data_IF_605864836205
#
_entry.id   IF_605864836205
#
_cell.length_a   1.000
_cell.length_b   1.000
_cell.length_c   1.000
_cell.angle_alpha   90.00
_cell.angle_beta   90.00
_cell.angle_gamma   90.00
#
_symmetry.space_group_name_H-M   'P 1'
#
loop_
_entity.id
_entity.type
_entity.pdbx_description
1 polymer ?
#
# COMPACT_ATOMS: atom_id res chain seq x y z
N UNK A 1 -21.99 21.73 -47.84
CA UNK A 1 -21.78 23.04 -47.22
C UNK A 1 -22.38 23.60 -46.20
N UNK A 2 -23.11 22.04 -45.05
CA UNK A 2 -23.76 22.34 -44.18
C UNK A 2 -23.44 21.55 -42.60
N UNK A 3 -22.13 21.49 -42.86
CA UNK A 3 -21.53 21.30 -41.54
C UNK A 3 -20.27 22.13 -40.62
N UNK A 4 -20.08 23.21 -41.71
CA UNK A 4 -19.74 23.97 -40.80
C UNK A 4 -20.06 25.56 -40.04
N UNK A 5 -21.50 25.74 -39.89
CA UNK A 5 -22.07 26.52 -39.19
C UNK A 5 -22.35 25.88 -37.80
N UNK A 6 -22.35 24.50 -37.49
CA UNK A 6 -22.71 24.41 -36.06
C UNK A 6 -21.67 24.21 -34.69
N UNK A 7 -20.08 24.77 -35.37
CA UNK A 7 -19.15 24.78 -34.62
C UNK A 7 -18.82 26.36 -34.09
N UNK A 8 -19.45 26.80 -34.67
CA UNK A 8 -18.97 28.63 -33.94
C UNK A 8 -20.42 28.76 -32.90
N UNK A 9 -21.05 27.95 -32.66
CA UNK A 9 -21.63 28.53 -31.89
C UNK A 9 -21.47 27.80 -30.75
N UNK A 10 -20.75 26.81 -30.54
CA UNK A 10 -20.06 26.25 -29.15
C UNK A 10 -19.51 27.08 -28.15
N UNK A 11 -18.03 28.12 -28.73
CA UNK A 11 -17.26 28.44 -28.22
C UNK A 11 -17.70 29.66 -27.62
N UNK A 12 -18.67 30.26 -28.10
CA UNK A 12 -19.04 31.92 -26.69
C UNK A 12 -20.19 31.86 -25.72
N UNK A 13 -19.97 30.70 -25.02
CA UNK A 13 -20.95 30.28 -23.92
C UNK A 13 -19.74 30.27 -22.32
N UNK A 14 -18.50 30.20 -23.01
CA UNK A 14 -17.14 29.74 -21.56
C UNK A 14 -16.64 31.09 -21.25
N UNK A 15 -17.35 32.05 -21.25
CA UNK A 15 -16.32 33.33 -20.86
C UNK A 15 -17.14 34.29 -19.90
N UNK A 16 -17.51 33.81 -18.61
CA UNK A 16 -18.21 34.37 -17.51
C UNK A 16 -18.80 33.90 -16.67
N UNK A 17 -17.40 33.64 -15.82
CA UNK A 17 -17.84 33.48 -14.09
C UNK A 17 -16.67 33.23 -13.62
N UNK A 18 -15.73 34.16 -13.28
CA UNK A 18 -14.63 34.58 -11.93
C UNK A 18 -14.91 36.11 -11.55
N UNK A 19 -16.01 35.51 -10.64
CA UNK A 19 -16.74 36.49 -9.29
C UNK A 19 -15.45 36.10 -8.23
N UNK A 20 -14.42 36.70 -7.58
CA UNK A 20 -14.21 36.36 -6.36
C UNK A 20 -14.71 37.09 -5.46
N UNK A 21 -14.86 36.05 -4.62
CA UNK A 21 -15.83 36.66 -3.06
C UNK A 21 -14.28 37.72 -2.45
N UNK A 22 -14.38 38.88 -1.66
CA UNK A 22 -13.48 39.73 -1.29
C UNK A 22 -13.84 38.61 0.39
N UNK A 23 -12.72 38.12 1.29
CA UNK A 23 -12.48 37.28 2.33
C UNK A 23 -13.16 38.73 3.55
N UNK A 24 -13.62 38.22 4.27
CA UNK A 24 -14.12 38.98 5.32
C UNK A 24 -13.09 38.53 6.35
N UNK A 25 -12.42 39.48 7.27
CA UNK A 25 -10.83 39.88 7.84
C UNK A 25 -11.97 39.42 9.28
N UNK A 26 -11.98 38.36 9.93
CA UNK A 26 -12.04 37.99 11.22
C UNK A 26 -10.95 38.44 11.85
N UNK A 27 -11.18 39.38 13.35
CA UNK A 27 -9.81 39.68 13.92
C UNK A 27 -9.57 38.72 15.01
N UNK A 28 -8.30 38.52 14.83
CA UNK A 28 -7.41 37.33 15.97
C UNK A 28 -7.74 37.33 17.05
N UNK A 29 -8.04 36.60 18.18
CA UNK A 29 -7.99 36.89 19.64
C UNK A 29 -7.00 37.05 20.00
N UNK A 30 -6.26 38.40 20.60
CA UNK A 30 -4.87 37.85 21.17
C UNK A 30 -4.77 36.79 22.17
N UNK A 31 -3.49 36.31 22.73
CA UNK A 31 -2.92 34.93 23.26
C UNK A 31 -2.86 35.25 24.63
N UNK A 32 -4.48 35.04 25.50
CA UNK A 32 -3.99 35.38 27.21
C UNK A 32 -2.83 34.48 27.40
N UNK A 33 -2.27 35.25 28.53
CA UNK A 33 -0.57 34.57 29.06
C UNK A 33 -1.24 33.53 30.09
N UNK A 34 -1.64 33.29 30.41
CA UNK A 34 -1.88 31.60 31.05
C UNK A 34 -0.61 31.26 31.72
N UNK A 35 0.12 31.46 32.47
CA UNK A 35 0.97 30.71 32.98
C UNK A 35 0.78 29.39 33.03
N UNK A 36 1.44 28.25 32.47
CA UNK A 36 1.66 26.79 32.22
C UNK A 36 2.14 26.61 33.25
N UNK A 37 1.72 26.02 34.55
CA UNK A 37 2.29 25.51 35.49
C UNK A 37 3.51 24.11 35.35
N UNK A 38 4.25 24.20 35.43
CA UNK A 38 5.81 23.13 35.29
C UNK A 38 4.64 21.92 35.47
N UNK A 39 4.91 20.94 34.24
CA UNK A 39 4.14 19.68 34.31
C UNK A 39 5.73 19.01 34.71
N UNK A 40 6.05 18.18 35.90
CA UNK A 40 6.91 17.34 35.86
C UNK A 40 7.16 16.57 35.16
N UNK A 41 8.58 16.63 34.64
CA UNK A 41 8.97 15.48 33.55
C UNK A 41 8.38 13.92 33.60
N UNK A 42 7.59 13.46 32.49
CA UNK A 42 7.18 12.17 32.45
C UNK A 42 8.57 11.35 32.01
N UNK A 43 8.59 10.85 33.19
CA UNK A 43 9.91 10.06 32.89
C UNK A 43 9.39 8.93 31.28
N UNK A 44 10.49 9.02 30.66
CA UNK A 44 9.91 8.18 29.09
C UNK A 44 10.98 6.79 29.97
N UNK A 45 9.73 5.32 29.64
CA UNK A 45 10.42 4.26 29.52
C UNK A 45 11.26 4.32 28.46
N UNK A 46 12.88 4.69 28.81
CA UNK A 46 13.22 3.82 27.39
C UNK A 46 13.25 2.77 26.27
N UNK A 47 12.22 3.32 25.88
CA UNK A 47 12.79 2.15 24.88
C UNK A 47 13.95 2.73 23.60
N UNK A 48 14.67 2.16 23.94
CA UNK A 48 16.14 2.76 22.92
C UNK A 48 15.80 2.31 21.43
N UNK A 49 15.51 2.95 20.97
CA UNK A 49 14.76 2.30 19.20
C UNK A 49 15.99 3.34 18.35
N UNK A 50 16.77 2.40 17.86
CA UNK A 50 17.70 2.39 16.84
C UNK A 50 17.32 2.78 15.25
N UNK A 51 16.62 4.20 15.61
CA UNK A 51 16.21 5.28 14.49
C UNK A 51 16.50 6.22 14.51
N UNK A 52 17.52 7.07 13.85
CA UNK A 52 17.50 8.73 13.98
C UNK A 52 16.61 9.89 13.72
N UNK A 53 15.61 9.48 14.25
CA UNK A 53 14.66 10.84 14.37
C UNK A 53 13.81 11.11 15.22
N UNK A 54 13.83 9.90 16.28
CA UNK A 54 12.91 9.82 17.15
C UNK A 54 10.90 9.66 16.54
N UNK A 55 11.39 9.74 15.09
CA UNK A 55 9.52 9.12 15.12
C UNK A 55 9.49 7.77 14.66
N UNK A 56 8.51 7.31 14.90
CA UNK A 56 8.44 5.58 14.80
C UNK A 56 7.19 5.89 13.44
N UNK A 57 7.81 4.86 12.25
CA UNK A 57 7.59 4.92 11.05
C UNK A 57 7.10 3.18 10.32
N UNK A 58 5.87 3.51 10.19
CA UNK A 58 5.17 2.34 9.57
C UNK A 58 6.23 2.17 7.79
N UNK A 59 6.34 1.21 7.35
CA UNK A 59 6.99 0.72 6.12
C UNK A 59 6.43 -0.33 5.18
N UNK A 60 5.86 -0.03 4.43
CA UNK A 60 5.16 -1.22 3.16
C UNK A 60 5.85 -1.06 2.14
N UNK A 61 6.07 -2.22 1.38
CA UNK A 61 6.66 -2.14 -0.16
C UNK A 61 5.84 -3.07 -0.91
N UNK A 62 5.19 -2.73 -2.19
CA UNK A 62 5.16 -3.16 -2.77
C UNK A 62 5.80 -3.59 -4.22
N UNK A 63 6.38 -4.90 -4.73
CA UNK A 63 6.90 -5.06 -6.02
C UNK A 63 6.00 -5.61 -6.51
N UNK A 64 6.13 -5.04 -7.95
CA UNK A 64 6.04 -6.03 -9.22
C UNK A 64 7.00 -6.76 -10.30
N UNK A 65 7.24 -8.18 -9.92
CA UNK A 65 8.73 -8.82 -10.12
C UNK A 65 8.34 -9.67 -11.49
N UNK A 66 8.96 -9.32 -12.56
CA UNK A 66 8.96 -10.52 -13.61
C UNK A 66 10.39 -11.51 -13.71
N UNK A 67 9.64 -13.21 -13.23
CA UNK A 67 10.86 -14.09 -13.08
C UNK A 67 10.65 -15.10 -14.73
N UNK A 68 11.91 -15.88 -14.41
CA UNK A 68 11.33 -16.68 -15.99
C UNK A 68 10.97 -18.39 -15.29
N UNK A 69 11.00 -18.07 -14.23
CA UNK A 69 10.74 -19.46 -13.27
C UNK A 69 10.01 -19.00 -12.00
N UNK A 70 8.79 -18.75 -11.39
CA UNK A 70 8.29 -18.08 -10.63
C UNK A 70 8.39 -19.39 -8.98
N UNK A 71 8.46 -20.34 -9.10
CA UNK A 71 8.50 -21.01 -7.78
C UNK A 71 9.64 -20.80 -7.46
N UNK A 72 11.03 -20.65 -8.36
CA UNK A 72 12.27 -21.36 -8.20
C UNK A 72 12.43 -19.14 -7.32
N UNK A 73 11.99 -18.29 -8.40
CA UNK A 73 11.86 -16.93 -7.61
C UNK A 73 10.94 -17.21 -6.17
N UNK A 74 10.31 -17.44 -6.22
CA UNK A 74 9.85 -17.88 -4.75
C UNK A 74 10.50 -18.20 -3.45
N UNK A 75 10.81 -19.52 -3.73
CA UNK A 75 11.78 -20.13 -3.20
C UNK A 75 13.14 -19.27 -2.81
N UNK A 76 13.39 -18.63 -3.74
CA UNK A 76 14.35 -17.96 -3.38
C UNK A 76 14.38 -16.52 -2.57
N UNK A 77 13.32 -15.82 -2.56
CA UNK A 77 12.65 -14.69 -2.05
C UNK A 77 12.59 -15.29 -0.25
N UNK A 78 11.64 -15.86 -0.37
CA UNK A 78 11.69 -16.58 0.89
C UNK A 78 13.22 -17.31 1.75
N UNK A 79 13.62 -17.71 0.87
CA UNK A 79 14.93 -18.18 1.55
C UNK A 79 16.13 -16.98 1.90
N UNK A 80 15.92 -15.77 1.02
CA UNK A 80 16.35 -14.59 1.54
C UNK A 80 15.49 -13.77 2.58
N UNK A 81 14.83 -14.18 2.86
CA UNK A 81 14.03 -13.52 4.01
C UNK A 81 14.19 -13.78 4.97
N UNK A 82 14.64 -15.03 4.98
CA UNK A 82 15.05 -15.73 6.37
C UNK A 82 16.02 -15.51 6.99
N UNK A 83 17.55 -15.51 5.90
CA UNK A 83 18.53 -14.92 6.00
C UNK A 83 18.56 -13.65 6.35
N UNK A 84 17.91 -12.50 6.26
CA UNK A 84 18.02 -10.99 6.42
C UNK A 84 16.80 -11.28 8.08
N UNK A 85 16.89 -12.57 9.00
CA UNK A 85 15.99 -12.87 10.12
C UNK A 85 14.43 -12.54 10.21
N UNK A 86 14.20 -12.26 8.55
CA UNK A 86 12.51 -12.04 8.44
C UNK A 86 12.18 -13.09 8.66
N UNK A 87 10.53 -12.91 8.03
CA UNK A 87 9.44 -14.52 8.06
C UNK A 87 8.61 -14.30 6.81
N UNK A 88 7.79 -15.22 6.57
CA UNK A 88 7.02 -15.39 5.30
C UNK A 88 5.79 -15.08 5.78
N UNK A 89 4.66 -14.36 5.91
CA UNK A 89 3.17 -14.26 6.44
C UNK A 89 2.59 -15.08 5.33
N UNK A 90 2.85 -14.70 4.09
CA UNK A 90 1.71 -15.24 3.27
C UNK A 90 2.54 -16.29 1.72
N UNK A 91 2.68 -16.85 1.51
CA UNK A 91 2.84 -17.71 0.13
C UNK A 91 1.89 -18.33 -0.44
N UNK A 92 1.56 -17.58 -1.75
CA UNK A 92 0.49 -18.67 -2.59
C UNK A 92 1.04 -18.31 -3.92
N UNK A 93 1.15 -19.42 -4.66
CA UNK A 93 1.89 -19.98 -5.47
C UNK A 93 1.01 -20.59 -7.18
N UNK A 94 0.51 -19.91 -7.66
CA UNK A 94 -0.41 -20.63 -8.37
C UNK A 94 0.42 -20.89 -9.64
N UNK A 95 1.35 -21.94 -9.97
CA UNK A 95 1.67 -22.60 -10.91
C UNK A 95 1.30 -23.75 -11.79
N UNK A 96 1.14 -23.89 -13.15
CA UNK A 96 0.21 -24.91 -13.58
C UNK A 96 -0.57 -24.25 -15.05
N UNK A 97 -0.68 -25.22 -15.94
CA UNK A 97 -1.40 -25.20 -17.22
C UNK A 97 -2.89 -25.32 -16.98
N UNK A 98 -3.24 -26.21 -15.85
CA UNK A 98 -5.04 -26.43 -15.65
C UNK A 98 -5.47 -25.49 -14.62
N UNK A 99 -4.45 -24.93 -13.56
CA UNK A 99 -5.44 -23.72 -12.99
C UNK A 99 -6.07 -22.28 -13.76
N UNK A 100 -7.53 -22.30 -13.31
CA UNK A 100 -8.10 -21.34 -14.09
C UNK A 100 -7.30 -19.75 -13.65
N UNK A 101 -6.34 -19.75 -12.80
CA UNK A 101 -5.72 -18.59 -12.15
C UNK A 101 -4.38 -18.16 -13.07
N UNK A 102 -4.36 -17.16 -13.34
CA UNK A 102 -2.78 -16.91 -14.14
C UNK A 102 -1.66 -17.30 -13.61
N UNK A 103 -0.90 -17.42 -14.24
CA UNK A 103 0.30 -17.99 -13.45
C UNK A 103 1.54 -17.09 -12.75
N UNK A 104 1.51 -17.19 -10.78
CA UNK A 104 2.17 -16.09 -10.63
C UNK A 104 2.06 -16.66 -9.06
N UNK A 105 3.17 -15.60 -8.46
CA UNK A 105 3.36 -15.82 -7.18
C UNK A 105 3.21 -14.71 -6.31
N UNK A 106 2.28 -15.01 -5.39
CA UNK A 106 1.74 -13.73 -4.45
C UNK A 106 2.68 -14.14 -2.86
N UNK A 107 3.59 -13.15 -2.79
CA UNK A 107 4.34 -13.91 -1.39
C UNK A 107 4.17 -12.10 0.12
N UNK A 108 4.16 -12.61 1.14
CA UNK A 108 3.93 -11.58 1.87
C UNK A 108 4.97 -11.79 2.74
N UNK A 109 5.97 -10.76 2.74
CA UNK A 109 7.34 -11.13 3.44
C UNK A 109 7.61 -10.09 4.48
N UNK A 110 8.14 -10.54 5.79
CA UNK A 110 7.99 -9.22 6.57
C UNK A 110 9.47 -9.26 7.16
N UNK A 111 10.10 -8.51 6.63
CA UNK A 111 12.30 -8.31 6.93
C UNK A 111 11.84 -7.15 7.99
N UNK A 112 12.64 -6.85 9.10
CA UNK A 112 13.52 -6.01 9.83
C UNK A 112 13.65 -4.66 9.46
N UNK A 113 12.80 -3.85 9.82
CA UNK A 113 12.60 -2.54 9.46
C UNK A 113 14.10 -1.69 9.16
N UNK A 114 15.09 -1.99 10.22
CA UNK A 114 16.29 -2.34 9.93
C UNK A 114 17.27 -2.38 8.30
N UNK A 115 16.66 -3.60 8.28
CA UNK A 115 17.28 -4.21 7.36
C UNK A 115 16.78 -4.03 5.88
N UNK A 116 15.48 -3.78 6.28
CA UNK A 116 14.80 -3.73 4.48
C UNK A 116 15.27 -2.77 3.14
N UNK A 117 16.22 -2.00 3.30
CA UNK A 117 17.01 -1.19 2.00
C UNK A 117 18.32 -2.19 1.93
N UNK A 118 18.91 -2.87 2.71
CA UNK A 118 19.94 -4.16 2.09
C UNK A 118 19.31 -5.37 1.64
N UNK A 119 18.00 -5.53 2.18
CA UNK A 119 17.36 -6.89 1.80
C UNK A 119 16.53 -6.51 -0.06
N UNK A 120 15.87 -5.23 0.10
CA UNK A 120 15.38 -4.55 -0.96
C UNK A 120 16.79 -4.71 -1.92
N UNK A 121 17.86 -4.10 -2.17
CA UNK A 121 18.59 -4.34 -2.69
C UNK A 121 19.25 -5.64 -3.52
N UNK A 122 19.58 -6.65 -2.00
CA UNK A 122 19.93 -7.82 -2.73
C UNK A 122 18.31 -8.72 -3.29
N UNK A 123 17.12 -8.01 -2.77
CA UNK A 123 16.38 -8.88 -3.34
C UNK A 123 16.53 -8.73 -5.54
N UNK A 124 16.40 -7.59 -5.39
CA UNK A 124 16.27 -6.80 -6.80
C UNK A 124 17.70 -7.17 -7.43
N UNK A 125 18.73 -7.23 -7.11
CA UNK A 125 20.10 -8.13 -7.76
C UNK A 125 19.65 -9.40 -8.01
N UNK A 126 18.95 -10.29 -7.50
CA UNK A 126 18.82 -11.73 -7.58
C UNK A 126 18.94 -12.28 -9.24
N UNK A 127 19.46 -13.42 -9.11
CA UNK A 127 19.31 -13.71 -10.50
C UNK A 127 18.56 -14.32 -10.82
N UNK A 128 16.70 -14.63 -9.74
CA UNK A 128 16.23 -15.44 -10.45
C UNK A 128 14.88 -13.83 -10.76
N UNK A 129 14.93 -13.00 -10.89
CA UNK A 129 14.68 -11.22 -11.41
C UNK A 129 15.11 -10.85 -12.48
N UNK A 130 14.55 -10.86 -13.48
CA UNK A 130 14.04 -10.44 -15.06
C UNK A 130 14.42 -9.01 -14.95
N UNK A 131 13.31 -8.71 -14.28
CA UNK A 131 13.20 -7.04 -13.98
C UNK A 131 12.17 -6.71 -13.01
N UNK A 132 12.32 -5.97 -12.26
CA UNK A 132 11.20 -5.29 -11.42
C UNK A 132 10.27 -4.04 -12.31
N UNK A 133 9.18 -4.61 -12.53
CA UNK A 133 8.12 -3.75 -13.33
C UNK A 133 7.63 -2.42 -12.44
N UNK A 134 6.97 -2.60 -10.89
CA UNK A 134 6.50 -1.62 -10.36
C UNK A 134 7.05 -1.50 -9.03
N UNK A 135 7.43 -0.63 -8.00
CA UNK A 135 7.59 -0.35 -7.10
C UNK A 135 7.25 0.54 -5.94
N UNK A 136 6.26 0.33 -5.48
CA UNK A 136 5.25 1.42 -4.10
C UNK A 136 6.23 1.22 -2.77
N UNK A 137 6.24 2.06 -2.41
CA UNK A 137 6.60 2.27 -0.90
C UNK A 137 5.82 3.01 -0.16
N UNK A 138 5.35 2.93 0.77
CA UNK A 138 4.03 3.79 1.88
C UNK A 138 4.90 3.72 3.29
N UNK A 139 5.21 4.99 3.03
CA UNK A 139 5.38 5.12 5.03
C UNK A 139 4.55 6.04 5.85
N UNK A 140 4.56 5.51 6.88
CA UNK A 140 3.27 6.26 7.96
C UNK A 140 3.72 6.31 9.16
N UNK A 141 3.56 7.95 9.01
CA UNK A 141 4.25 8.35 10.70
C UNK A 141 2.96 7.62 11.89
N UNK A 142 3.45 6.72 12.71
CA UNK A 142 2.63 6.53 14.02
C UNK A 142 3.27 6.77 15.33
N UNK A 143 3.88 7.94 15.22
CA UNK A 143 4.11 8.50 16.62
C UNK A 143 3.20 9.06 17.67
N UNK A 144 2.19 9.72 17.10
CA UNK A 144 1.08 10.18 17.59
C UNK A 144 0.19 8.93 18.07
N UNK A 145 -0.02 8.25 17.20
CA UNK A 145 -0.85 6.42 17.65
C UNK A 145 -0.30 5.98 19.12
N UNK A 146 1.00 5.63 18.77
CA UNK A 146 1.76 5.08 19.80
C UNK A 146 1.31 5.66 21.20
N UNK A 147 1.36 7.27 21.22
CA UNK A 147 2.01 7.55 22.64
C UNK A 147 0.24 8.02 22.64
N UNK A 148 -1.04 8.11 22.00
CA UNK A 148 -2.11 7.90 22.01
C UNK A 148 -2.84 6.30 23.10
N UNK A 149 -2.47 5.55 22.21
CA UNK A 149 -2.64 4.01 22.74
C UNK A 149 -2.08 4.14 24.89
N UNK A 150 -0.93 4.48 24.64
CA UNK A 150 -0.01 4.21 25.90
C UNK A 150 -0.50 5.21 26.81
N UNK A 151 -1.07 5.93 26.29
CA UNK A 151 -2.23 7.47 27.47
C UNK A 151 -3.75 6.64 27.86
N UNK A 152 -3.93 6.14 26.62
CA UNK A 152 -5.41 6.12 26.81
C UNK A 152 -5.20 4.29 27.77
N UNK A 153 -4.22 3.36 27.95
CA UNK A 153 -3.84 2.45 28.43
C UNK A 153 -3.61 2.94 29.84
N UNK A 154 -2.97 3.37 29.74
CA UNK A 154 -2.37 4.54 31.47
C UNK A 154 -3.48 5.05 32.50
N UNK A 155 -4.54 5.30 31.63
CA UNK A 155 -6.17 6.08 32.16
C UNK A 155 -6.79 4.65 32.32
N UNK A 156 -7.24 3.82 31.88
CA UNK A 156 -8.26 2.64 32.08
C UNK A 156 -7.49 2.22 33.19
N UNK A 157 -5.83 1.85 33.08
CA UNK A 157 -5.62 0.86 34.29
C UNK A 157 -5.62 1.85 35.56
N UNK A 158 -5.61 3.19 35.78
CA UNK A 158 -6.03 4.19 36.82
C UNK A 158 -7.22 4.10 37.23
N UNK A 159 -8.36 3.78 36.11
CA UNK A 159 -9.63 3.29 36.56
C UNK A 159 -9.88 2.02 37.30
N UNK A 160 -9.29 1.32 36.50
CA UNK A 160 -9.30 -0.02 37.47
C UNK A 160 -9.11 -0.17 38.94
N UNK A 161 -7.62 0.70 38.97
CA UNK A 161 -7.35 0.62 40.63
C UNK A 161 -8.34 1.80 41.02
N UNK A 162 -9.09 2.47 40.78
CA UNK A 162 -10.06 2.62 41.77
C UNK A 162 -10.98 1.77 42.01
N UNK A 163 -11.47 1.58 40.83
CA UNK A 163 -12.60 -0.10 40.75
C UNK A 163 -12.80 -0.91 41.78
N UNK A 164 -10.91 -1.04 41.91
CA UNK A 164 -10.75 -2.21 42.69
C UNK A 164 -11.26 -1.64 44.01
N UNK A 165 -10.38 -0.35 44.47
CA UNK A 165 -10.73 0.05 45.82
C UNK A 165 -11.89 0.10 46.56
N UNK A 166 -12.86 0.84 45.60
CA UNK A 166 -14.40 0.34 44.80
C UNK A 166 -15.11 -0.77 45.61
N UNK A 167 -14.60 -1.57 45.30
CA UNK A 167 -15.02 -3.14 45.75
C UNK A 167 -14.49 -3.48 46.77
N UNK A 168 -13.25 -2.88 47.53
CA UNK A 168 -13.36 -3.07 48.79
C UNK A 168 -13.47 -2.62 49.64
N UNK A 169 -14.42 -1.43 49.65
CA UNK A 169 -15.19 -0.77 50.57
C UNK A 169 -17.15 -1.44 49.84
N UNK A 170 -17.23 -1.62 48.83
CA UNK A 170 -18.18 -2.17 48.67
C UNK A 170 -19.21 -3.23 50.00
N UNK A 171 -20.63 -2.71 50.51
CA UNK A 171 -20.80 -3.32 51.49
C UNK A 171 -21.79 -3.94 51.14
N UNK A 172 -22.59 -3.66 50.32
CA UNK A 172 -24.07 -4.42 49.28
C UNK A 172 -23.38 -4.94 48.41
N UNK A 173 -24.41 -6.55 48.21
CA UNK A 173 -24.54 -7.41 46.98
C UNK A 173 -24.55 -6.37 45.54
N UNK A 174 -25.35 -5.67 45.37
CA UNK A 174 -25.46 -5.11 44.48
C UNK A 174 -24.49 -4.18 44.11
N UNK A 175 -23.84 -3.24 45.04
CA UNK A 175 -22.63 -3.11 44.93
C UNK A 175 -21.50 -3.62 44.57
N UNK A 176 -21.37 -4.40 44.96
CA UNK A 176 -19.98 -5.41 44.37
C UNK A 176 -20.48 -5.96 43.02
N UNK A 177 -21.73 -6.28 42.51
CA UNK A 177 -21.73 -6.91 41.19
C UNK A 177 -21.72 -6.08 40.13
N UNK A 178 -22.24 -4.59 40.36
CA UNK A 178 -21.86 -3.20 39.52
C UNK A 178 -20.46 -2.78 39.11
N UNK A 179 -19.86 -3.18 40.66
CA UNK A 179 -18.44 -2.83 40.27
C UNK A 179 -16.93 -3.93 39.68
N UNK A 180 -17.86 -5.18 40.03
CA UNK A 180 -17.70 -5.87 38.92
C UNK A 180 -17.67 -6.07 37.31
N UNK A 181 -19.08 -5.96 36.92
CA UNK A 181 -19.08 -5.31 35.48
C UNK A 181 -18.49 -4.41 35.36
N UNK A 182 -17.94 -3.36 36.42
CA UNK A 182 -16.99 -2.60 35.14
C UNK A 182 -15.89 -2.42 35.72
N UNK A 183 -15.27 -3.49 36.20
CA UNK A 183 -14.20 -3.84 36.61
C UNK A 183 -13.87 -5.22 35.08
N UNK A 184 -15.01 -6.03 34.76
CA UNK A 184 -14.74 -6.28 33.73
C UNK A 184 -14.49 -5.67 32.55
N UNK A 185 -15.45 -4.86 31.96
CA UNK A 185 -15.62 -4.17 31.13
C UNK A 185 -14.17 -3.29 31.17
N UNK A 186 -13.68 -2.30 31.93
CA UNK A 186 -12.43 -1.81 31.86
C UNK A 186 -11.33 -2.87 31.78
N UNK A 187 -10.80 -3.80 32.13
CA UNK A 187 -10.07 -4.94 32.23
C UNK A 187 -10.40 -5.27 30.18
N UNK A 188 -11.49 -5.70 29.67
CA UNK A 188 -11.46 -5.91 28.38
C UNK A 188 -10.69 -4.32 27.85
N UNK A 189 -11.59 -4.07 27.49
CA UNK A 189 -11.11 -2.73 27.16
C UNK A 189 -9.10 -2.28 27.44
N UNK A 190 -8.67 -2.65 28.26
CA UNK A 190 -7.33 -2.57 28.24
C UNK A 190 -6.47 -3.39 27.68
N UNK A 191 -7.12 -4.69 27.96
CA UNK A 191 -6.62 -6.16 26.67
C UNK A 191 -6.15 -5.45 25.23
N UNK A 192 -7.99 -5.09 24.80
CA UNK A 192 -8.19 -4.30 23.49
C UNK A 192 -7.28 -3.35 23.16
N UNK A 193 -6.61 -2.39 23.98
CA UNK A 193 -5.66 -1.14 23.50
C UNK A 193 -4.43 -1.86 23.68
N UNK A 194 -4.37 -3.05 24.81
CA UNK A 194 -2.78 -3.65 24.86
C UNK A 194 -2.42 -4.27 23.36
N UNK A 195 -3.50 -5.40 23.07
CA UNK A 195 -3.21 -5.69 21.49
C UNK A 195 -3.05 -4.84 20.92
N UNK A 196 -3.77 -4.27 20.31
CA UNK A 196 -3.67 -2.88 19.20
C UNK A 196 -2.05 -2.12 19.41
N UNK A 197 -1.32 -1.94 20.53
CA UNK A 197 -0.68 -1.39 21.01
C UNK A 197 0.49 -2.54 20.24
N UNK A 198 0.49 -3.40 20.82
CA UNK A 198 1.48 -4.77 20.53
C UNK A 198 1.40 -5.28 18.30
N UNK A 199 0.21 -5.17 17.78
CA UNK A 199 0.35 -4.95 16.66
C UNK A 199 1.03 -3.59 15.79
N UNK A 200 1.00 -2.52 16.37
CA UNK A 200 1.53 -1.60 15.88
C UNK A 200 2.68 -1.76 16.33
N UNK A 201 3.52 -2.24 17.74
CA UNK A 201 5.42 -2.15 17.47
C UNK A 201 5.69 -3.30 16.73
N UNK A 202 4.77 -4.46 16.57
CA UNK A 202 5.45 -5.52 15.43
C UNK A 202 5.23 -4.76 14.01
N UNK A 203 4.12 -4.07 13.58
CA UNK A 203 4.48 -3.23 11.97
C UNK A 203 5.44 -2.10 11.87
N UNK A 204 5.90 -1.28 13.64
CA UNK A 204 7.01 -0.93 13.30
C UNK A 204 8.88 -1.22 12.92
N UNK A 205 8.60 -2.39 14.03
CA UNK A 205 10.02 -3.33 13.96
C UNK A 205 9.66 -4.30 12.70
N UNK A 206 9.16 -4.82 11.94
CA UNK A 206 9.23 -5.52 10.32
C UNK A 206 8.22 -4.28 9.41
N UNK A 207 9.15 -4.38 8.53
CA UNK A 207 8.42 -4.06 7.26
C UNK A 207 7.86 -4.98 6.35
N UNK A 208 6.46 -4.90 5.91
CA UNK A 208 5.87 -5.87 4.83
C UNK A 208 6.01 -5.31 3.67
N UNK A 209 6.76 -6.76 2.86
CA UNK A 209 6.80 -6.07 1.63
C UNK A 209 6.29 -7.29 1.09
N UNK A 210 5.32 -7.11 -0.12
CA UNK A 210 4.17 -7.90 -0.90
C UNK A 210 5.16 -7.91 -2.09
N UNK A 211 5.11 -8.80 -2.80
CA UNK A 211 5.94 -9.38 -3.76
C UNK A 211 5.22 -9.99 -4.88
N UNK A 212 4.45 -9.92 -5.71
CA UNK A 212 4.14 -10.17 -6.81
C UNK A 212 4.88 -10.68 -8.18
N UNK A 213 5.00 -11.89 -8.06
CA UNK A 213 6.15 -12.67 -8.89
C UNK A 213 5.48 -13.09 -10.58
N UNK A 214 5.71 -12.65 -11.25
CA UNK A 214 4.54 -12.90 -12.80
C UNK A 214 5.74 -13.26 -13.82
N UNK A 215 4.91 -14.23 -14.84
CA UNK A 215 6.09 -14.52 -15.83
C UNK A 215 6.63 -13.22 -16.79
N UNK A 216 7.27 -13.10 -17.47
CA UNK A 216 8.09 -12.05 -18.49
C UNK A 216 6.67 -12.02 -19.58
N UNK A 217 6.46 -10.57 -19.37
CA UNK A 217 5.43 -10.47 -20.54
C UNK A 217 6.26 -10.20 -21.81
N UNK A 218 6.20 -11.16 -22.59
CA UNK A 218 6.76 -11.21 -24.31
C UNK A 218 5.88 -10.22 -25.06
N UNK A 219 6.45 -9.39 -24.85
CA UNK A 219 6.08 -8.25 -26.24
C UNK A 219 6.29 -8.80 -27.15
N UNK A 220 5.79 -9.69 -28.05
CA UNK A 220 5.98 -10.02 -29.32
C UNK A 220 6.09 -8.89 -29.96
N UNK A 221 7.62 -8.23 -29.55
CA UNK A 221 7.69 -7.29 -31.19
C UNK A 221 7.20 -7.73 -32.81
N UNK A 222 6.25 -7.54 -32.85
CA UNK A 222 5.98 -8.08 -34.32
C UNK A 222 6.92 -7.50 -35.22
N UNK A 223 7.74 -8.28 -35.48
CA UNK A 223 8.96 -7.81 -35.83
C UNK A 223 8.29 -7.15 -37.37
N UNK A 224 8.85 -5.72 -37.48
CA UNK A 224 8.21 -5.43 -38.83
C UNK A 224 8.30 -5.62 -39.99
N UNK A 225 9.46 -6.76 -39.68
CA UNK A 225 9.55 -7.70 -40.88
C UNK A 225 8.62 -8.83 -41.31
N UNK A 226 7.17 -8.92 -40.06
CA UNK A 226 6.44 -10.02 -40.97
C UNK A 226 5.04 -8.67 -41.01
N UNK A 227 5.16 -7.61 -40.24
CA UNK A 227 3.80 -6.62 -41.01
C UNK A 227 4.68 -6.45 -42.23
N UNK A 228 6.00 -6.24 -42.64
CA UNK A 228 6.06 -5.79 -44.17
C UNK A 228 5.85 -7.37 -45.01
N UNK A 229 6.01 -8.46 -44.68
CA UNK A 229 5.98 -9.46 -45.17
C UNK A 229 4.40 -9.83 -45.78
N UNK A 230 3.37 -9.30 -44.59
CA UNK A 230 1.82 -9.33 -45.11
C UNK A 230 1.34 -8.30 -45.80
N UNK A 231 1.77 -7.28 -45.50
CA UNK A 231 1.99 -6.06 -46.56
C UNK A 231 2.14 -6.30 -48.04
N UNK A 232 2.97 -6.86 -48.59
CA UNK A 232 4.01 -7.56 -49.51
C UNK A 232 2.94 -8.63 -50.56
N UNK A 233 2.65 -9.28 -49.33
CA UNK A 233 1.87 -10.44 -49.96
C UNK A 233 0.11 -10.21 -50.21
N UNK A 234 -0.06 -9.03 -49.88
CA UNK A 234 -1.65 -8.68 -50.09
C UNK A 234 -1.51 -7.09 -51.15
N UNK A 235 -0.19 -6.89 -51.28
CA UNK A 235 0.09 -6.10 -52.42
C UNK A 235 0.27 -6.65 -53.74
N UNK A 236 0.81 -7.66 -54.02
CA UNK A 236 1.53 -8.80 -55.12
C UNK A 236 -0.40 -9.18 -55.57
N UNK A 237 -1.38 -10.31 -54.39
CA UNK A 237 -2.31 -10.31 -54.37
C UNK A 237 -3.05 -9.04 -55.46
N UNK A 238 -3.40 -7.86 -54.99
CA UNK A 238 -4.12 -6.85 -55.70
C UNK A 238 -3.34 -6.97 -57.19
N UNK A 239 -2.21 -6.52 -57.47
CA UNK A 239 -1.06 -6.33 -58.41
C UNK A 239 -1.70 -7.56 -59.42
N UNK A 240 -1.90 -8.61 -58.80
CA UNK A 240 -2.59 -9.58 -60.00
C UNK A 240 -3.81 -9.52 -60.41
N UNK A 241 -4.89 -9.37 -59.23
CA UNK A 241 -6.13 -9.14 -59.29
C UNK A 241 -6.42 -8.02 -60.69
N UNK A 242 -5.21 -7.10 -60.53
CA UNK A 242 -5.42 -5.82 -61.34
C UNK A 242 -5.17 -5.99 -62.62
N UNK A 243 -4.35 -7.16 -63.08
CA UNK A 243 -3.59 -7.32 -64.27
C UNK A 243 -4.73 -8.29 -64.68
N UNK A 244 -4.95 -9.06 -63.79
CA UNK A 244 -6.17 -9.89 -64.67
C UNK A 244 -7.30 -9.06 -65.34
N UNK A 245 -8.18 -8.12 -64.69
CA UNK A 245 -9.12 -7.15 -64.91
C UNK A 245 -8.79 -6.52 -66.43
N UNK A 246 -7.57 -6.02 -66.73
CA UNK A 246 -7.14 -5.32 -67.62
C UNK A 246 -7.00 -6.25 -68.83
N UNK A 247 -6.28 -7.61 -68.79
CA UNK A 247 -6.49 -8.41 -70.16
C UNK A 247 -7.85 -8.91 -70.21
N UNK A 248 -8.89 -8.83 -69.10
CA UNK A 248 -10.21 -9.16 -69.53
C UNK A 248 -10.98 -7.83 -70.45
N UNK A 249 -10.49 -6.68 -69.79
CA UNK A 249 -10.95 -5.61 -70.49
C UNK A 249 -10.62 -5.68 -71.70
N UNK A 250 -9.45 -6.09 -72.29
CA UNK A 250 -8.46 -6.22 -73.57
C UNK A 250 -9.42 -7.13 -74.71
N UNK A 251 -9.88 -8.40 -73.91
CA UNK A 251 -10.22 -9.36 -74.53
C UNK A 251 -11.80 -9.32 -75.30
N UNK A 252 -12.93 -8.33 -73.95
CA UNK A 252 -13.73 -7.84 -74.52
C UNK A 252 -13.67 -6.50 -75.26
N UNK A 253 -13.11 -5.81 -75.45
CA UNK A 253 -13.17 -4.59 -76.74
C UNK A 253 -12.50 -5.15 -77.93
#
# INVERSE_FOLDING_TARGET
MRHLAFWLVLVSVLASACARPQGRTVPSPAPASGEVGSAAPVQSVGIEWAGGSGRLVVQEAELLVESADIRRAADAFQSLTRSFGGYVGVADIATGTESSEPNQAKLTLLVPADRFEEFLAVLKGSTDVLSVRSEVRRQNDVTDAVIDYAARRRSLERTEARLQQLLERATTIDEVLRVEQELTRVRTEIERIAAQQAELERRIAYTKVRVLVVPPTVTESRSLGETAREAWRTSLFLLRMLLHGIVWAVILS
#
